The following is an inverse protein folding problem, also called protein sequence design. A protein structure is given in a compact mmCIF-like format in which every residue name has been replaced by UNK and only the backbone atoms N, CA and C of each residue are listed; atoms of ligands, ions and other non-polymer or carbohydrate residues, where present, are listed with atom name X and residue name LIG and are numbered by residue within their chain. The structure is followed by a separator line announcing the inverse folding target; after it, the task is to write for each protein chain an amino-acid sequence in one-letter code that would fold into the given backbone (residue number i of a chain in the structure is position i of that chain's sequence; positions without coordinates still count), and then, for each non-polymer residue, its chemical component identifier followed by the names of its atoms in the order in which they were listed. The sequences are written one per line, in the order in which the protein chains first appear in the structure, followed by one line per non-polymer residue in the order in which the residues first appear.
data_IF_373161590704
#
_entry.id   IF_373161590704
#
_cell.length_a   1.000
_cell.length_b   1.000
_cell.length_c   1.000
_cell.angle_alpha   90.00
_cell.angle_beta   90.00
_cell.angle_gamma   90.00
#
_symmetry.space_group_name_H-M   'P 1'
#
loop_
_entity.id
_entity.type
_entity.pdbx_description
1 polymer ?
#
# COMPACT_ATOMS: atom_id res chain seq x y z
N UNK A 1 -33.52 18.99 26.43
CA UNK A 1 -31.82 18.72 26.22
C UNK A 1 -31.12 17.83 26.32
N UNK A 2 -31.68 16.48 26.08
CA UNK A 2 -30.92 15.25 25.76
C UNK A 2 -30.62 14.99 24.56
N UNK A 3 -31.61 15.17 23.65
CA UNK A 3 -31.85 15.17 22.22
C UNK A 3 -30.44 15.46 21.44
N UNK A 4 -29.86 16.65 21.72
CA UNK A 4 -28.84 17.35 20.75
C UNK A 4 -27.92 16.06 21.34
N UNK A 5 -27.31 16.44 22.87
CA UNK A 5 -26.25 15.30 22.73
C UNK A 5 -26.16 13.83 22.26
N UNK A 6 -27.48 13.30 22.21
CA UNK A 6 -27.12 11.83 21.61
C UNK A 6 -27.02 11.81 19.93
N UNK A 7 -27.63 13.10 19.29
CA UNK A 7 -27.00 13.30 17.96
C UNK A 7 -25.95 13.59 17.62
N UNK A 8 -25.04 14.31 18.58
CA UNK A 8 -23.67 14.50 18.60
C UNK A 8 -22.68 13.65 18.49
N UNK A 9 -23.16 12.75 19.62
CA UNK A 9 -22.53 11.47 19.64
C UNK A 9 -22.45 10.43 18.87
N UNK A 10 -23.59 9.94 18.36
CA UNK A 10 -23.95 9.76 17.43
C UNK A 10 -22.82 9.99 15.76
N UNK A 11 -23.04 11.16 15.91
CA UNK A 11 -22.24 11.85 14.68
C UNK A 11 -20.46 11.79 14.72
N UNK A 12 -19.94 11.49 16.29
CA UNK A 12 -18.71 11.13 16.23
C UNK A 12 -18.05 9.86 15.94
N UNK A 13 -19.02 8.85 16.48
CA UNK A 13 -19.25 7.44 16.00
C UNK A 13 -18.63 7.29 14.49
N UNK A 14 -19.61 7.82 14.11
CA UNK A 14 -19.62 7.79 12.37
C UNK A 14 -18.50 7.78 12.24
N UNK A 15 -18.10 8.92 12.17
CA UNK A 15 -16.72 9.85 11.76
C UNK A 15 -15.27 9.05 12.28
N UNK A 16 -15.72 8.22 13.59
CA UNK A 16 -14.35 7.58 14.00
C UNK A 16 -14.26 5.93 13.09
N UNK A 17 -15.26 5.70 12.48
CA UNK A 17 -15.32 4.34 11.96
C UNK A 17 -14.56 4.43 10.15
N UNK A 18 -14.53 5.50 9.86
CA UNK A 18 -14.25 5.44 8.30
C UNK A 18 -12.57 6.01 8.37
N UNK A 19 -11.85 6.71 9.36
CA UNK A 19 -10.50 6.47 10.33
C UNK A 19 -10.16 4.93 9.66
N UNK A 20 -10.60 4.28 9.76
CA UNK A 20 -9.63 2.52 10.28
C UNK A 20 -9.84 2.03 8.71
N UNK A 21 -10.59 2.73 7.64
CA UNK A 21 -10.98 2.15 5.89
C UNK A 21 -9.30 2.67 5.19
N UNK A 22 -8.36 2.96 6.17
CA UNK A 22 -7.05 3.34 5.14
C UNK A 22 -6.44 2.05 5.40
N UNK A 23 -6.44 0.83 5.92
CA UNK A 23 -5.83 -0.42 6.17
C UNK A 23 -6.13 -1.32 4.86
N UNK A 24 -6.52 -0.92 3.82
CA UNK A 24 -6.58 -2.13 2.60
C UNK A 24 -6.07 -1.12 1.55
N UNK A 25 -4.46 -1.32 1.87
CA UNK A 25 -3.41 -0.79 1.42
C UNK A 25 -3.26 -2.25 0.21
N UNK A 26 -3.17 -1.99 -1.07
CA UNK A 26 -2.30 -3.24 -1.89
C UNK A 26 -1.55 -3.09 -1.93
N UNK A 27 -0.65 -3.82 -0.85
CA UNK A 27 0.81 -4.20 -1.28
C UNK A 27 1.32 -5.11 -2.22
N UNK A 28 2.33 -5.04 -2.51
CA UNK A 28 3.16 -6.06 -3.65
C UNK A 28 4.79 -6.02 -2.10
N UNK A 29 4.41 -7.91 -2.92
CA UNK A 29 6.16 -8.60 -2.71
C UNK A 29 6.86 -8.69 -4.12
N UNK A 30 7.98 -8.15 -3.71
CA UNK A 30 9.06 -8.48 -5.19
C UNK A 30 10.13 -9.28 -4.42
N UNK A 31 10.61 -10.43 -4.75
CA UNK A 31 11.71 -11.39 -4.53
C UNK A 31 12.31 -11.05 -5.69
N UNK A 32 13.86 -10.70 -5.59
CA UNK A 32 14.65 -10.20 -6.51
C UNK A 32 15.68 -11.48 -6.53
N UNK A 33 16.56 -11.87 -7.92
CA UNK A 33 17.45 -12.99 -8.31
C UNK A 33 18.82 -13.23 -7.11
N UNK A 34 18.61 -11.63 -6.33
CA UNK A 34 19.83 -11.79 -4.92
C UNK A 34 19.22 -12.49 -4.07
N UNK A 35 17.95 -12.90 -3.64
CA UNK A 35 17.16 -13.05 -2.62
C UNK A 35 16.69 -11.75 -1.17
N UNK A 36 16.86 -10.69 -2.70
CA UNK A 36 16.38 -9.11 -1.50
C UNK A 36 14.40 -9.81 -1.88
N UNK A 37 14.19 -9.32 -0.83
CA UNK A 37 12.62 -9.03 -0.60
C UNK A 37 12.34 -7.67 -0.07
N UNK A 38 11.45 -6.65 -1.40
CA UNK A 38 11.24 -5.79 -1.19
C UNK A 38 9.36 -5.69 -1.04
N UNK A 39 8.84 -4.66 -0.08
CA UNK A 39 7.22 -4.40 0.22
C UNK A 39 7.10 -3.77 -0.78
N UNK A 40 6.10 -3.05 -1.21
CA UNK A 40 5.73 -2.21 -2.07
C UNK A 40 4.34 -2.20 -1.32
N UNK A 41 4.02 -0.22 -0.88
CA UNK A 41 2.48 0.07 -1.18
C UNK A 41 2.08 0.22 -1.59
N UNK A 42 2.03 -0.02 -2.82
CA UNK A 42 1.48 -0.07 -4.22
C UNK A 42 2.19 -0.98 -5.35
N UNK A 43 0.80 -1.16 -6.29
CA UNK A 43 1.31 -1.70 -7.85
C UNK A 43 2.81 -1.39 -8.27
N UNK A 44 4.18 -2.31 -8.72
CA UNK A 44 4.78 -1.80 -9.31
C UNK A 44 4.80 -1.04 -10.68
N UNK A 45 5.64 -0.51 -11.05
CA UNK A 45 5.39 0.44 -12.70
C UNK A 45 6.37 -0.41 -13.33
N UNK A 46 6.06 -1.04 -14.47
CA UNK A 46 7.07 -0.96 -15.68
C UNK A 46 7.29 0.53 -16.58
N UNK A 47 8.67 0.22 -16.28
CA UNK A 47 9.24 1.22 -17.46
C UNK A 47 9.67 0.14 -18.33
N UNK A 48 9.25 0.46 -19.59
CA UNK A 48 9.79 -0.44 -21.17
C UNK A 48 11.01 0.44 -21.77
N UNK A 49 11.26 1.43 -21.35
CA UNK A 49 12.60 2.22 -21.86
C UNK A 49 13.95 1.91 -21.49
N UNK A 50 14.12 1.44 -19.90
CA UNK A 50 14.46 1.30 -18.92
C UNK A 50 15.21 -0.56 -18.88
N UNK A 51 13.67 -1.16 -19.19
CA UNK A 51 13.36 -2.69 -18.60
C UNK A 51 13.43 -2.48 -17.37
N UNK A 52 13.04 -1.78 -16.15
CA UNK A 52 12.76 -2.12 -14.59
C UNK A 52 11.81 -1.71 -14.18
N UNK A 53 11.36 -2.28 -13.08
CA UNK A 53 10.06 -1.90 -12.09
C UNK A 53 10.49 -0.79 -11.20
N UNK A 54 9.38 0.25 -11.27
CA UNK A 54 9.66 1.17 -10.10
C UNK A 54 8.56 1.19 -9.07
N UNK A 55 8.87 1.28 -7.69
CA UNK A 55 7.61 1.57 -7.24
C UNK A 55 8.07 1.94 -5.91
N UNK A 56 6.96 2.25 -4.55
CA UNK A 56 7.33 2.87 -3.83
C UNK A 56 7.18 1.95 -2.39
N UNK A 57 8.21 1.84 -1.36
CA UNK A 57 8.64 1.38 -0.42
C UNK A 57 7.63 1.59 0.50
N UNK A 58 7.50 0.80 1.99
CA UNK A 58 6.70 1.31 2.94
C UNK A 58 7.41 2.40 3.75
N UNK A 59 8.53 2.79 3.67
CA UNK A 59 9.21 4.52 4.00
C UNK A 59 8.96 5.46 3.24
N UNK A 60 8.10 5.20 1.89
CA UNK A 60 7.54 6.37 1.13
C UNK A 60 9.05 6.48 0.39
N UNK A 61 9.79 5.88 -0.16
CA UNK A 61 10.49 6.03 -0.72
C UNK A 61 10.56 5.26 -1.88
N UNK A 62 10.90 6.31 -3.29
CA UNK A 62 11.02 5.17 -4.77
C UNK A 62 12.28 4.63 -4.67
N UNK A 63 11.89 3.35 -4.95
CA UNK A 63 12.74 2.13 -5.70
C UNK A 63 12.80 1.70 -7.04
N UNK A 64 13.90 1.50 -7.88
CA UNK A 64 13.90 0.96 -8.61
C UNK A 64 14.79 -0.51 -9.25
N UNK A 65 14.39 -1.16 -9.59
CA UNK A 65 14.68 -2.51 -9.75
C UNK A 65 14.43 -3.34 -11.31
N UNK A 66 15.88 -3.49 -11.44
CA UNK A 66 15.60 -4.40 -12.77
C UNK A 66 14.70 -5.19 -13.21
N UNK A 67 13.79 -5.34 -14.31
CA UNK A 67 12.84 -6.83 -14.67
C UNK A 67 13.80 -7.75 -14.46
N UNK A 68 14.98 -7.95 -15.15
CA UNK A 68 15.81 -9.53 -15.36
C UNK A 68 15.73 -9.60 -13.54
N UNK A 69 16.14 -8.87 -12.51
CA UNK A 69 16.31 -9.06 -11.54
C UNK A 69 15.30 -9.95 -10.50
N UNK A 70 13.79 -9.34 -11.17
CA UNK A 70 12.53 -9.77 -10.25
C UNK A 70 12.86 -11.24 -10.77
N UNK A 71 12.21 -12.04 -9.80
CA UNK A 71 12.05 -13.55 -9.74
C UNK A 71 10.71 -13.52 -9.63
N UNK A 72 9.68 -13.07 -8.62
CA UNK A 72 8.47 -12.84 -8.35
C UNK A 72 7.80 -11.59 -7.89
N UNK A 73 6.70 -11.74 -7.85
CA UNK A 73 6.08 -10.53 -7.70
C UNK A 73 4.97 -11.05 -7.14
N UNK A 74 3.94 -10.93 -6.37
CA UNK A 74 2.71 -11.28 -5.58
C UNK A 74 2.29 -10.12 -5.11
N UNK A 75 0.60 -9.99 -5.28
CA UNK A 75 -0.14 -8.83 -4.10
C UNK A 75 -0.57 -9.66 -2.88
N UNK A 76 -0.15 -9.06 -2.07
CA UNK A 76 -0.21 -9.41 -0.35
C UNK A 76 -1.93 -8.58 0.18
N UNK A 77 -3.00 -8.97 0.39
CA UNK A 77 -3.91 -8.33 1.12
C UNK A 77 -3.81 -8.94 2.55
N UNK A 78 -4.56 -7.96 3.44
CA UNK A 78 -4.88 -8.61 4.64
C UNK A 78 -5.84 -9.15 4.82
#
# INVERSE_FOLDING_TARGET
MMQRHLCLTFLVLILCSTLLAGCGSNRYVLVTSDYGIHVASGKPRLDPKNDTYSFRDETGSEVVIPRADLKQMREIRD
#
